data_IF_035982142669
#
_entry.id   IF_035982142669
#
_cell.length_a   1.000
_cell.length_b   1.000
_cell.length_c   1.000
_cell.angle_alpha   90.00
_cell.angle_beta   90.00
_cell.angle_gamma   90.00
#
_symmetry.space_group_name_H-M   'P 1'
#
loop_
_entity.id
_entity.type
_entity.pdbx_description
1 polymer ?
#
# COMPACT_ATOMS: atom_id res chain seq x y z
N UNK A 1 -21.31 -37.38 23.82
CA UNK A 1 -20.15 -38.69 23.29
C UNK A 1 -19.88 -38.32 21.92
N UNK A 2 -18.82 -37.99 21.34
CA UNK A 2 -17.17 -38.08 21.63
C UNK A 2 -17.18 -36.92 20.94
N UNK A 3 -16.43 -35.62 20.93
CA UNK A 3 -15.37 -35.16 21.70
C UNK A 3 -14.07 -35.69 20.56
N UNK A 4 -13.99 -33.91 20.39
CA UNK A 4 -13.10 -33.78 18.97
C UNK A 4 -11.35 -33.85 19.80
N UNK A 5 -10.78 -34.55 18.82
CA UNK A 5 -9.27 -34.98 19.65
C UNK A 5 -8.07 -33.74 19.02
N UNK A 6 -7.76 -32.66 19.91
CA UNK A 6 -6.40 -31.63 19.29
C UNK A 6 -5.64 -32.97 19.77
N UNK A 7 -4.25 -33.14 19.10
CA UNK A 7 -3.03 -33.73 19.70
C UNK A 7 -1.70 -32.95 19.11
N UNK A 8 -1.59 -32.13 19.45
CA UNK A 8 0.05 -31.56 20.05
C UNK A 8 1.17 -32.90 19.58
N UNK A 9 2.25 -32.56 19.33
CA UNK A 9 3.21 -33.41 20.03
C UNK A 9 4.66 -32.51 19.28
N UNK A 10 5.68 -32.00 20.26
CA UNK A 10 6.69 -31.65 20.47
C UNK A 10 7.50 -32.94 20.20
N UNK A 11 8.64 -33.40 19.51
CA UNK A 11 9.42 -34.69 19.66
C UNK A 11 10.75 -33.89 18.61
N UNK A 12 12.06 -33.87 18.69
CA UNK A 12 12.50 -34.15 20.04
C UNK A 12 14.46 -33.75 19.84
N UNK A 13 15.15 -33.38 20.73
CA UNK A 13 16.66 -33.20 20.11
C UNK A 13 17.15 -34.46 20.39
N UNK A 14 18.37 -34.75 18.72
CA UNK A 14 19.17 -35.89 18.73
C UNK A 14 20.54 -35.56 18.60
N UNK A 15 21.26 -35.27 19.87
CA UNK A 15 22.57 -35.09 19.91
C UNK A 15 23.69 -36.20 18.93
N UNK A 16 24.55 -35.39 18.30
CA UNK A 16 25.95 -36.46 17.93
C UNK A 16 26.76 -35.29 17.33
N UNK A 17 27.74 -35.25 18.45
CA UNK A 17 28.85 -34.93 18.76
C UNK A 17 29.83 -35.49 17.72
N UNK A 18 30.50 -35.52 16.70
CA UNK A 18 31.82 -35.37 15.96
C UNK A 18 32.11 -33.60 15.72
N UNK A 19 33.76 -33.70 16.05
CA UNK A 19 34.26 -32.70 16.29
C UNK A 19 35.20 -32.25 14.93
N UNK A 20 35.37 -31.14 14.28
CA UNK A 20 36.06 -31.00 13.10
C UNK A 20 36.30 -29.49 12.47
N UNK A 21 37.45 -28.24 13.13
CA UNK A 21 37.67 -27.47 12.49
C UNK A 21 37.06 -26.44 11.62
N UNK A 22 37.27 -25.38 12.40
CA UNK A 22 36.62 -24.11 11.83
C UNK A 22 38.07 -23.61 10.77
N UNK A 23 37.04 -22.78 9.58
CA UNK A 23 38.53 -21.43 9.37
C UNK A 23 38.03 -20.35 9.53
N UNK A 24 38.56 -19.24 10.37
CA UNK A 24 38.39 -18.00 11.19
C UNK A 24 38.68 -17.20 9.39
N UNK A 25 38.18 -16.38 9.56
CA UNK A 25 38.98 -15.15 8.74
C UNK A 25 37.92 -13.81 8.62
N UNK A 26 37.97 -13.18 10.02
CA UNK A 26 37.81 -12.10 10.35
C UNK A 26 39.31 -11.58 9.75
N UNK A 27 39.21 -10.67 8.91
CA UNK A 27 40.20 -9.79 8.74
C UNK A 27 40.19 -8.56 9.82
N UNK A 28 41.11 -7.75 10.97
CA UNK A 28 40.93 -6.71 11.40
C UNK A 28 40.82 -5.83 10.59
N UNK A 29 40.06 -4.93 10.69
CA UNK A 29 39.78 -3.39 10.54
C UNK A 29 40.33 -2.54 11.40
N UNK A 30 41.73 -1.53 11.08
CA UNK A 30 42.14 -0.86 11.74
C UNK A 30 41.49 0.28 11.58
N UNK A 31 41.28 1.28 12.99
CA UNK A 31 40.57 2.75 13.07
C UNK A 31 41.76 3.80 12.29
N UNK A 32 40.94 4.34 11.00
CA UNK A 32 42.50 5.17 10.23
C UNK A 32 42.31 6.81 11.60
N UNK A 33 43.36 7.33 11.26
CA UNK A 33 43.76 8.41 12.80
C UNK A 33 43.38 9.20 12.09
N UNK A 34 42.84 9.78 14.19
CA UNK A 34 42.66 11.32 14.73
C UNK A 34 43.35 12.39 14.19
N UNK A 35 43.47 13.61 13.65
CA UNK A 35 43.93 14.56 13.46
C UNK A 35 43.25 15.65 14.48
N UNK A 36 43.98 15.47 15.72
CA UNK A 36 43.93 16.59 16.75
C UNK A 36 44.28 18.48 15.94
N UNK A 37 42.90 19.14 16.28
CA UNK A 37 42.71 20.59 16.51
C UNK A 37 42.95 21.18 17.37
N UNK A 38 43.43 21.53 18.00
CA UNK A 38 43.50 22.47 19.80
C UNK A 38 42.45 23.46 19.53
N UNK A 39 41.79 23.50 21.01
CA UNK A 39 40.74 24.24 21.89
C UNK A 39 41.17 25.65 21.26
N UNK A 40 39.77 26.42 21.39
CA UNK A 40 39.61 27.36 22.22
C UNK A 40 38.24 27.93 22.50
N UNK A 41 37.65 27.97 23.51
CA UNK A 41 36.33 28.69 24.22
C UNK A 41 35.11 28.71 23.48
N UNK A 42 34.48 27.39 24.56
CA UNK A 42 33.37 27.88 25.53
C UNK A 42 32.05 28.36 25.13
N UNK A 43 31.27 27.22 24.94
CA UNK A 43 29.55 27.73 25.73
C UNK A 43 28.98 26.54 25.75
N UNK A 44 29.13 26.36 27.03
CA UNK A 44 28.48 25.44 27.65
C UNK A 44 26.47 25.29 26.74
N UNK A 45 26.39 24.28 26.77
CA UNK A 45 24.86 23.93 25.94
C UNK A 45 24.19 22.62 26.49
N UNK A 46 23.56 23.07 28.00
CA UNK A 46 23.04 21.49 28.50
C UNK A 46 22.16 20.75 27.72
N UNK A 47 22.09 19.56 27.67
CA UNK A 47 21.14 18.69 26.96
C UNK A 47 20.14 18.46 27.97
N UNK A 48 19.05 19.46 27.92
CA UNK A 48 17.73 18.62 28.68
C UNK A 48 17.23 17.65 28.15
N UNK A 49 16.81 16.37 28.49
CA UNK A 49 15.31 15.67 28.43
C UNK A 49 14.41 16.14 28.28
N UNK A 50 13.54 16.14 27.24
CA UNK A 50 12.25 16.96 27.51
C UNK A 50 11.40 15.80 26.91
N UNK A 51 10.36 14.73 27.34
CA UNK A 51 9.56 13.86 27.37
C UNK A 51 8.34 15.01 27.17
N UNK A 52 8.03 15.24 25.44
CA UNK A 52 6.81 15.85 25.53
C UNK A 52 5.88 14.61 25.60
N UNK A 53 5.04 14.18 26.67
CA UNK A 53 4.05 13.69 26.21
C UNK A 53 3.07 14.97 25.11
N UNK A 54 2.35 14.01 24.19
CA UNK A 54 1.40 14.35 23.09
C UNK A 54 0.11 14.09 24.08
N UNK A 55 -0.60 15.27 24.31
CA UNK A 55 -1.65 15.35 24.94
C UNK A 55 -2.87 14.95 23.85
N UNK A 56 -3.79 14.47 23.49
CA UNK A 56 -4.38 14.44 22.78
C UNK A 56 -5.65 15.32 23.34
N UNK A 57 -5.77 16.47 22.88
CA UNK A 57 -7.14 17.46 22.71
C UNK A 57 -8.18 17.55 21.64
N UNK A 58 -9.01 17.49 21.57
CA UNK A 58 -10.43 17.16 21.23
C UNK A 58 -10.41 18.96 20.30
N UNK A 59 -10.70 18.81 19.10
CA UNK A 59 -11.88 19.08 17.96
C UNK A 59 -11.82 20.81 18.09
N UNK A 60 -10.63 21.62 17.10
CA UNK A 60 -11.03 22.28 16.42
C UNK A 60 -10.73 22.62 14.96
N UNK A 61 -11.70 22.88 13.73
CA UNK A 61 -11.93 22.69 12.56
C UNK A 61 -10.61 23.69 11.78
N UNK A 62 -9.53 23.13 11.28
CA UNK A 62 -9.07 24.39 10.98
C UNK A 62 -8.31 23.43 9.23
N UNK A 63 -9.49 23.83 8.62
CA UNK A 63 -9.00 24.40 7.07
C UNK A 63 -8.61 25.20 6.75
N UNK A 64 -6.74 24.61 6.90
CA UNK A 64 -5.78 24.90 5.95
C UNK A 64 -5.75 25.62 5.14
N UNK A 65 -6.41 26.95 4.26
CA UNK A 65 -6.05 26.82 3.28
C UNK A 65 -4.79 27.74 3.13
N UNK A 66 -4.14 26.46 2.56
CA UNK A 66 -2.80 26.93 1.69
C UNK A 66 -2.98 27.83 -0.25
N UNK A 67 -3.24 29.06 0.09
CA UNK A 67 -3.67 29.82 -1.13
C UNK A 67 -1.88 29.97 -2.06
N UNK A 68 -1.95 29.25 -2.83
CA UNK A 68 -0.76 29.34 -4.12
C UNK A 68 -1.33 30.06 -5.03
N UNK A 69 -0.39 31.05 -5.32
CA UNK A 69 0.25 31.99 -6.18
C UNK A 69 -0.49 31.23 -7.48
N UNK A 70 -1.70 31.09 -7.82
CA UNK A 70 -1.93 30.76 -9.48
C UNK A 70 -1.97 31.84 -10.43
N UNK A 71 -0.83 31.90 -11.19
CA UNK A 71 -0.76 32.68 -12.43
C UNK A 71 -1.42 31.49 -13.59
N UNK A 72 -2.59 32.75 -13.83
CA UNK A 72 -3.52 32.20 -14.72
C UNK A 72 -3.00 31.91 -16.34
N UNK A 73 -2.90 31.30 -16.64
CA UNK A 73 -2.46 30.41 -17.97
C UNK A 73 -3.48 29.55 -18.95
N UNK A 74 -4.18 29.56 -19.67
CA UNK A 74 -4.20 28.67 -20.84
C UNK A 74 -5.40 27.57 -20.25
N UNK A 75 -6.52 27.09 -20.75
CA UNK A 75 -7.71 26.35 -20.52
C UNK A 75 -6.92 24.85 -20.84
N UNK A 76 -5.69 24.80 -20.51
CA UNK A 76 -5.20 23.03 -20.07
C UNK A 76 -5.97 21.76 -19.44
N UNK A 77 -6.04 20.92 -19.71
CA UNK A 77 -5.91 20.07 -18.22
C UNK A 77 -4.35 19.89 -17.90
N UNK A 78 -4.57 20.49 -16.91
CA UNK A 78 -3.19 20.48 -16.42
C UNK A 78 -2.74 18.84 -15.33
N UNK A 79 -1.65 18.88 -15.03
CA UNK A 79 -0.81 17.35 -14.68
C UNK A 79 -1.99 17.70 -13.13
N UNK A 80 -1.78 18.85 -12.34
CA UNK A 80 -2.43 18.95 -11.50
C UNK A 80 -4.21 18.22 -10.67
N UNK A 81 -4.83 17.90 -12.35
CA UNK A 81 -5.76 17.73 -12.32
C UNK A 81 -5.72 15.92 -11.61
N UNK A 82 -4.66 15.32 -12.12
CA UNK A 82 -4.43 14.02 -11.18
C UNK A 82 -3.77 14.26 -10.41
N UNK A 83 -3.87 14.72 -9.38
CA UNK A 83 -3.13 14.88 -7.74
C UNK A 83 -4.15 14.14 -6.90
N UNK A 84 -4.04 13.14 -6.38
CA UNK A 84 -5.29 12.38 -5.13
C UNK A 84 -4.94 12.68 -3.77
N UNK A 85 -5.21 13.14 -2.99
CA UNK A 85 -5.32 13.52 -1.67
C UNK A 85 -5.49 12.04 -0.81
N UNK A 86 -6.19 11.44 -1.62
CA UNK A 86 -6.49 9.74 -1.30
C UNK A 86 -5.20 8.63 -1.10
N UNK A 87 -4.13 9.16 -2.65
CA UNK A 87 -3.39 8.20 -2.46
C UNK A 87 -2.12 8.96 -2.18
N UNK A 88 -2.00 10.09 -1.58
CA UNK A 88 -0.80 10.79 -0.60
C UNK A 88 -1.45 10.85 0.80
N UNK A 89 -2.57 10.26 1.43
CA UNK A 89 -2.85 9.75 2.54
C UNK A 89 -2.47 8.49 2.51
N UNK A 90 -2.65 7.45 2.04
CA UNK A 90 -2.26 6.25 1.60
C UNK A 90 -1.33 5.53 1.90
N UNK A 91 -0.09 6.73 1.36
CA UNK A 91 1.10 6.67 1.40
C UNK A 91 1.80 7.27 2.76
N UNK A 92 1.52 8.13 2.97
CA UNK A 92 1.71 8.68 4.47
C UNK A 92 1.21 7.56 5.55
N UNK A 93 0.15 7.21 5.79
CA UNK A 93 -0.10 6.06 6.34
C UNK A 93 0.16 5.02 6.24
N UNK A 94 0.79 4.37 5.20
CA UNK A 94 1.88 3.70 4.99
C UNK A 94 3.25 3.93 5.89
N UNK A 95 3.52 5.40 5.74
CA UNK A 95 5.04 5.69 6.73
C UNK A 95 4.66 5.40 7.94
N UNK A 96 3.55 6.14 8.55
CA UNK A 96 3.36 6.09 9.77
C UNK A 96 3.42 4.28 10.38
N UNK A 97 2.97 3.47 9.90
CA UNK A 97 2.90 2.18 10.07
C UNK A 97 4.30 1.21 10.31
N UNK A 98 5.12 1.97 9.26
CA UNK A 98 6.70 1.47 9.18
C UNK A 98 7.60 1.88 9.82
N UNK A 99 7.13 3.50 10.68
CA UNK A 99 8.03 4.09 11.75
C UNK A 99 7.29 3.75 13.06
N UNK A 100 6.06 3.29 13.00
CA UNK A 100 6.31 2.59 14.75
C UNK A 100 6.46 1.18 14.75
N UNK A 101 6.44 0.16 13.45
CA UNK A 101 6.88 -1.07 13.64
C UNK A 101 8.63 -0.73 13.68
N UNK A 102 9.20 0.00 13.24
CA UNK A 102 10.84 0.27 13.41
C UNK A 102 11.36 0.74 15.07
N UNK A 103 10.32 1.75 15.23
CA UNK A 103 9.93 2.05 17.11
C UNK A 103 10.19 0.84 17.82
N UNK A 104 8.89 -0.35 17.70
CA UNK A 104 8.69 -1.29 18.38
C UNK A 104 9.97 -2.25 18.04
N UNK A 105 10.26 -2.42 16.76
CA UNK A 105 11.85 -3.66 16.89
C UNK A 105 12.89 -2.64 17.58
N UNK A 106 13.08 -1.52 17.83
CA UNK A 106 14.14 -0.62 18.46
C UNK A 106 13.46 -0.84 19.48
N UNK A 107 12.83 -0.63 20.27
CA UNK A 107 12.43 -0.45 21.82
C UNK A 107 12.85 -2.01 22.33
N UNK A 108 12.34 -3.12 21.42
CA UNK A 108 12.52 -4.80 21.81
C UNK A 108 13.90 -4.82 21.99
N UNK A 109 14.85 -4.76 20.98
CA UNK A 109 16.00 -4.52 20.55
C UNK A 109 16.74 -4.04 22.08
N UNK A 110 16.03 -3.21 22.45
CA UNK A 110 16.61 -2.58 23.74
C UNK A 110 16.10 -2.95 25.27
N UNK A 111 15.68 -3.77 25.04
CA UNK A 111 14.44 -4.39 26.50
C UNK A 111 13.56 -3.60 26.76
N UNK A 112 13.03 -2.83 26.27
CA UNK A 112 12.44 -1.74 26.76
C UNK A 112 10.56 -2.46 26.62
N UNK A 113 10.33 -3.72 27.16
CA UNK A 113 9.16 -3.95 26.62
C UNK A 113 7.72 -3.54 26.86
N UNK A 114 8.01 -2.54 27.90
CA UNK A 114 6.60 -1.69 28.40
C UNK A 114 6.25 -0.91 26.87
N UNK A 115 7.31 -0.26 27.00
CA UNK A 115 7.28 0.87 25.68
C UNK A 115 6.95 0.46 24.23
N UNK A 116 7.07 -0.85 24.20
CA UNK A 116 7.12 -1.63 22.65
C UNK A 116 5.52 -2.49 22.96
N UNK A 117 5.52 -2.77 24.12
CA UNK A 117 3.75 -2.75 24.20
C UNK A 117 2.71 -1.83 23.67
N UNK A 118 3.13 -0.80 24.18
CA UNK A 118 2.53 0.44 24.18
C UNK A 118 2.24 1.17 22.89
N UNK A 119 3.64 1.21 21.91
CA UNK A 119 3.51 1.29 20.75
C UNK A 119 3.18 0.25 19.53
N UNK A 120 3.20 -0.74 20.09
CA UNK A 120 2.29 -2.15 19.31
C UNK A 120 0.49 -1.59 19.71
N UNK A 121 0.01 -1.46 20.47
CA UNK A 121 -0.98 -1.61 20.71
C UNK A 121 -1.14 0.09 19.53
N UNK A 122 -0.52 1.07 19.67
CA UNK A 122 -1.04 1.79 18.73
C UNK A 122 -0.98 1.32 17.43
N UNK A 123 -0.10 0.92 16.87
CA UNK A 123 0.22 0.36 15.12
C UNK A 123 -0.97 -0.43 15.42
N UNK A 124 -1.53 -1.59 16.05
CA UNK A 124 -2.98 -2.26 15.81
C UNK A 124 -4.23 -1.24 15.50
N UNK A 125 -4.52 -0.40 16.35
CA UNK A 125 -4.84 0.40 16.61
C UNK A 125 -5.40 1.63 15.08
N UNK A 126 -3.86 1.80 14.49
CA UNK A 126 -3.74 1.64 13.16
C UNK A 126 -4.63 1.26 12.09
N UNK A 127 -3.74 0.03 12.42
CA UNK A 127 -4.44 -0.43 11.44
C UNK A 127 -5.95 -1.20 11.68
N UNK A 128 -6.63 -1.09 12.21
CA UNK A 128 -7.82 -1.22 12.82
C UNK A 128 -8.41 0.00 11.89
N UNK A 129 -8.18 1.47 11.98
CA UNK A 129 -8.72 2.24 11.42
C UNK A 129 -8.31 2.73 9.57
N UNK A 130 -7.29 2.05 9.44
CA UNK A 130 -6.24 1.66 8.02
C UNK A 130 -7.88 0.83 7.36
N UNK A 131 -7.96 -0.07 7.89
CA UNK A 131 -9.21 -1.27 7.65
C UNK A 131 -10.45 -0.67 7.61
N UNK A 132 -10.86 0.29 8.53
CA UNK A 132 -11.98 1.00 8.28
C UNK A 132 -12.21 2.29 7.22
N UNK A 133 -11.20 2.52 7.21
CA UNK A 133 -11.40 3.72 6.30
C UNK A 133 -11.43 2.81 4.33
N UNK A 134 -10.53 1.70 4.11
CA UNK A 134 -10.46 1.22 3.22
C UNK A 134 -11.87 0.00 3.30
N UNK A 135 -12.31 -0.08 4.13
CA UNK A 135 -13.70 -0.61 3.62
C UNK A 135 -14.84 0.58 3.35
N UNK A 136 -14.88 1.48 4.07
CA UNK A 136 -15.74 2.61 3.72
C UNK A 136 -15.34 3.50 2.59
N UNK A 137 -13.66 3.22 1.55
CA UNK A 137 -13.71 3.54 0.62
C UNK A 137 -14.08 2.36 -0.76
N UNK A 138 -14.23 1.26 -0.65
CA UNK A 138 -14.31 -0.34 -1.10
C UNK A 138 -15.98 -0.42 -1.32
N UNK A 139 -16.45 -0.10 -0.10
CA UNK A 139 -17.32 -0.68 0.25
C UNK A 139 -17.41 -1.67 1.24
N UNK A 140 -18.02 -2.95 1.79
CA UNK A 140 -17.80 -4.15 2.26
C UNK A 140 -16.74 -4.82 1.08
N UNK A 141 -15.51 -5.28 1.81
CA UNK A 141 -14.98 -6.77 1.01
C UNK A 141 -16.40 -7.44 -0.05
N UNK A 142 -15.76 -7.16 -1.30
CA UNK A 142 -16.54 -8.03 -2.42
C UNK A 142 -17.01 -9.01 -2.00
N UNK A 143 -15.71 -9.62 -1.62
CA UNK A 143 -16.01 -11.52 -1.44
C UNK A 143 -17.04 -11.67 0.09
N UNK A 144 -16.57 -10.95 0.82
CA UNK A 144 -18.03 -10.94 1.95
C UNK A 144 -18.76 -10.54 1.77
N UNK A 145 -19.36 -9.29 0.84
CA UNK A 145 -20.99 -8.85 0.13
C UNK A 145 -21.13 -9.95 -0.08
N UNK A 146 -20.66 -10.51 -1.47
CA UNK A 146 -21.06 -12.02 -1.95
C UNK A 146 -21.25 -12.71 -1.00
N UNK A 147 -20.62 -13.07 -0.14
CA UNK A 147 -20.65 -14.64 1.19
C UNK A 147 -22.37 -13.89 1.83
N UNK A 148 -22.24 -12.69 2.07
CA UNK A 148 -23.29 -12.34 3.02
C UNK A 148 -24.63 -12.48 2.44
N UNK A 149 -24.57 -12.04 1.18
CA UNK A 149 -25.76 -12.17 -0.21
C UNK A 149 -25.92 -13.99 -0.16
N UNK A 150 -24.89 -14.41 -0.57
CA UNK A 150 -25.40 -15.60 -1.04
C UNK A 150 -25.86 -16.41 0.42
N UNK A 151 -25.38 -15.96 1.74
CA UNK A 151 -26.11 -16.47 3.09
C UNK A 151 -27.78 -16.01 3.11
N UNK A 152 -27.79 -14.84 2.78
CA UNK A 152 -29.19 -14.42 2.80
C UNK A 152 -29.65 -15.22 1.46
N UNK A 153 -29.63 -14.93 0.33
CA UNK A 153 -30.71 -16.16 -0.94
C UNK A 153 -30.37 -17.71 0.04
N UNK A 154 -29.60 -18.38 0.54
CA UNK A 154 -29.82 -19.48 1.02
C UNK A 154 -31.30 -19.15 2.40
N UNK A 155 -30.95 -18.41 2.98
CA UNK A 155 -32.40 -17.94 3.82
C UNK A 155 -33.79 -18.04 3.23
N UNK A 156 -33.40 -17.09 2.10
CA UNK A 156 -34.46 -16.80 1.58
C UNK A 156 -35.71 -17.90 0.66
N UNK A 157 -34.81 -18.54 0.10
CA UNK A 157 -34.83 -19.71 -0.45
C UNK A 157 -35.95 -20.80 0.64
N UNK A 158 -35.03 -21.09 2.11
CA UNK A 158 -35.96 -21.80 2.73
C UNK A 158 -37.13 -20.81 3.37
N UNK A 159 -37.59 -20.02 3.34
CA UNK A 159 -38.93 -18.96 3.33
C UNK A 159 -39.53 -19.34 2.11
N UNK A 160 -39.12 -19.57 1.14
CA UNK A 160 -39.98 -19.38 0.17
C UNK A 160 -40.41 -20.98 -0.36
N UNK A 161 -40.24 -22.23 0.36
CA UNK A 161 -40.01 -23.57 0.57
C UNK A 161 -41.36 -23.51 1.23
N UNK A 162 -41.23 -22.91 2.46
CA UNK A 162 -42.22 -22.88 3.43
C UNK A 162 -43.74 -22.38 3.18
N UNK A 163 -43.34 -21.09 2.22
CA UNK A 163 -44.60 -20.37 1.73
C UNK A 163 -45.45 -21.51 0.51
N UNK A 164 -44.85 -21.86 -0.22
CA UNK A 164 -45.34 -23.01 -1.42
C UNK A 164 -45.66 -24.18 -0.25
N UNK A 165 -45.47 -24.66 0.93
CA UNK A 165 -45.69 -25.43 2.04
C UNK A 165 -47.48 -25.41 2.33
N UNK A 166 -46.89 -23.81 2.64
CA UNK A 166 -48.58 -23.04 3.00
C UNK A 166 -49.49 -22.70 2.10
N UNK A 167 -49.32 -23.13 0.77
CA UNK A 167 -50.10 -22.14 0.01
C UNK A 167 -49.95 -20.71 -0.19
N UNK A 168 -48.71 -20.50 0.03
CA UNK A 168 -49.21 -19.00 0.08
C UNK A 168 -48.42 -18.43 -0.84
N UNK A 169 -49.20 -18.03 -2.42
CA UNK A 169 -48.41 -18.41 -3.56
C UNK A 169 -47.89 -17.02 -3.65
N UNK A 170 -48.77 -15.70 -3.06
CA UNK A 170 -47.96 -14.24 -3.26
C UNK A 170 -46.89 -13.69 -2.67
N UNK A 171 -46.39 -14.13 -1.34
CA UNK A 171 -45.68 -14.35 -0.76
C UNK A 171 -44.20 -14.91 -1.23
N UNK A 172 -44.63 -16.44 -1.85
CA UNK A 172 -43.56 -17.04 -2.75
C UNK A 172 -43.33 -16.36 -4.24
N UNK A 173 -44.10 -15.63 -4.74
CA UNK A 173 -43.72 -14.70 -5.99
C UNK A 173 -42.55 -13.32 -5.37
N UNK A 174 -42.89 -12.87 -4.08
CA UNK A 174 -42.13 -11.74 -3.65
C UNK A 174 -40.61 -12.05 -3.63
N UNK A 175 -40.99 -13.47 -2.39
CA UNK A 175 -39.25 -14.11 -2.43
C UNK A 175 -38.88 -14.53 -3.80
N UNK A 176 -39.58 -14.81 -4.57
CA UNK A 176 -38.58 -15.44 -6.10
C UNK A 176 -37.96 -14.19 -6.68
N UNK A 177 -38.86 -13.11 -6.58
CA UNK A 177 -38.29 -11.47 -7.02
C UNK A 177 -37.11 -11.26 -6.55
N UNK A 178 -36.88 -11.03 -5.23
CA UNK A 178 -36.08 -10.81 -4.01
C UNK A 178 -34.80 -11.41 -4.41
N UNK A 179 -34.84 -13.20 -4.32
CA UNK A 179 -34.15 -14.20 -4.63
C UNK A 179 -33.58 -13.53 -5.70
N UNK A 180 -34.10 -13.40 -6.84
CA UNK A 180 -33.72 -12.97 -8.17
C UNK A 180 -33.15 -11.37 -8.50
N UNK A 181 -33.38 -10.71 -7.62
CA UNK A 181 -32.51 -9.48 -7.48
C UNK A 181 -30.76 -9.73 -6.56
N UNK A 182 -31.28 -10.40 -5.28
CA UNK A 182 -30.22 -10.48 -4.46
C UNK A 182 -29.17 -11.39 -5.23
N UNK A 183 -29.93 -12.75 -6.17
CA UNK A 183 -28.35 -13.16 -7.27
C UNK A 183 -28.09 -12.25 -7.86
N UNK A 184 -28.67 -11.24 -8.87
CA UNK A 184 -27.83 -10.57 -9.83
C UNK A 184 -27.56 -9.71 -9.01
N UNK A 185 -27.47 -8.71 -7.62
CA UNK A 185 -26.28 -8.37 -6.95
C UNK A 185 -25.13 -9.21 -6.61
N UNK A 186 -25.08 -10.12 -6.13
CA UNK A 186 -24.21 -11.41 -5.67
C UNK A 186 -23.58 -11.93 -6.92
N UNK A 187 -24.10 -11.83 -7.91
CA UNK A 187 -22.48 -12.04 -9.02
C UNK A 187 -22.29 -10.92 -9.58
N UNK A 188 -22.93 -9.55 -9.41
CA UNK A 188 -22.23 -8.31 -9.79
C UNK A 188 -20.63 -8.26 -8.59
N UNK A 189 -21.22 -8.34 -7.30
CA UNK A 189 -20.40 -8.10 -6.20
C UNK A 189 -19.28 -9.38 -6.59
N UNK A 190 -19.33 -10.80 -6.96
CA UNK A 190 -18.60 -11.99 -7.24
C UNK A 190 -17.70 -11.49 -8.19
N UNK A 191 -18.35 -10.90 -9.52
CA UNK A 191 -17.37 -10.41 -11.12
C UNK A 191 -16.55 -9.21 -10.42
N UNK A 192 -16.89 -8.39 -9.70
CA UNK A 192 -16.16 -7.24 -9.28
C UNK A 192 -15.09 -7.85 -8.15
N UNK A 193 -15.15 -9.03 -7.71
CA UNK A 193 -13.85 -9.66 -6.92
C UNK A 193 -13.41 -10.73 -7.57
N UNK A 194 -13.41 -10.74 -8.10
CA UNK A 194 -12.71 -12.42 -9.35
C UNK A 194 -12.27 -11.04 -10.32
N UNK A 195 -12.81 -10.16 -11.31
CA UNK A 195 -11.58 -8.72 -11.50
C UNK A 195 -10.32 -8.17 -10.49
N UNK A 196 -10.68 -7.77 -9.30
CA UNK A 196 -9.67 -8.05 -8.54
C UNK A 196 -8.66 -9.01 -8.18
N UNK A 197 -8.93 -9.91 -8.01
CA UNK A 197 -8.03 -11.05 -7.75
C UNK A 197 -7.20 -11.08 -8.91
N UNK A 198 -7.50 -11.66 -9.59
CA UNK A 198 -7.34 -11.75 -11.54
C UNK A 198 -6.72 -10.16 -12.57
N UNK A 199 -6.54 -9.07 -11.63
CA UNK A 199 -5.88 -7.99 -12.06
C UNK A 199 -4.36 -8.01 -13.03
N UNK A 200 -4.81 -8.22 -14.33
CA UNK A 200 -3.64 -8.11 -15.06
C UNK A 200 -2.38 -6.42 -15.09
N UNK A 201 -1.80 -6.26 -14.43
CA UNK A 201 -1.05 -4.98 -14.43
C UNK A 201 0.16 -4.51 -15.76
N UNK A 202 -0.03 -3.95 -16.65
CA UNK A 202 1.24 -3.82 -17.39
C UNK A 202 2.18 -3.70 -16.68
N UNK A 203 2.43 -2.99 -15.89
CA UNK A 203 3.66 -2.10 -14.94
C UNK A 203 3.57 -2.87 -13.69
N UNK A 204 5.47 -2.42 -13.43
CA UNK A 204 5.82 -3.19 -12.38
C UNK A 204 5.65 -1.85 -11.33
N UNK A 205 5.66 -2.63 -9.73
CA UNK A 205 6.36 -1.70 -8.63
C UNK A 205 7.61 -1.47 -8.48
N UNK A 206 8.11 0.11 -8.51
CA UNK A 206 9.35 0.33 -8.76
C UNK A 206 9.89 0.68 -10.07
N UNK A 207 8.89 0.30 -10.98
CA UNK A 207 9.28 0.82 -12.72
C UNK A 207 9.00 2.17 -13.01
N UNK A 208 10.45 2.68 -13.32
CA UNK A 208 9.87 4.13 -13.97
C UNK A 208 9.34 4.13 -15.07
N UNK A 209 8.00 5.33 -15.23
CA UNK A 209 7.47 5.26 -16.14
C UNK A 209 7.49 6.87 -16.81
N UNK A 210 6.32 7.04 -18.06
CA UNK A 210 6.32 8.50 -18.52
C UNK A 210 4.43 8.40 -18.64
N UNK A 211 4.12 9.79 -18.01
CA UNK A 211 3.28 10.20 -18.41
C UNK A 211 2.79 10.39 -20.19
N UNK A 212 1.93 9.91 -20.69
CA UNK A 212 1.30 10.22 -21.98
C UNK A 212 1.11 11.53 -22.90
N UNK A 213 0.26 12.11 -21.73
CA UNK A 213 -0.21 13.82 -22.53
C UNK A 213 0.54 14.67 -21.94
N UNK A 214 1.23 14.58 -20.49
CA UNK A 214 1.87 15.41 -19.70
C UNK A 214 3.42 15.24 -19.51
N UNK A 215 4.04 14.37 -19.76
CA UNK A 215 5.31 13.91 -20.19
C UNK A 215 6.12 13.82 -19.03
N UNK A 216 5.50 14.26 -17.82
CA UNK A 216 6.19 13.72 -16.55
C UNK A 216 6.60 12.91 -16.28
N UNK A 217 7.70 12.12 -15.60
CA UNK A 217 8.85 11.48 -15.18
C UNK A 217 8.07 11.05 -13.80
N UNK A 218 7.78 9.53 -13.71
CA UNK A 218 6.93 9.25 -12.37
C UNK A 218 7.66 7.53 -12.20
N UNK A 219 7.25 7.31 -10.71
CA UNK A 219 8.05 5.88 -10.62
C UNK A 219 6.59 5.56 -9.78
N UNK A 220 6.62 3.72 -10.14
CA UNK A 220 5.10 3.54 -9.47
C UNK A 220 5.07 2.79 -7.95
N UNK A 221 4.81 3.72 -7.28
CA UNK A 221 4.33 2.92 -5.66
C UNK A 221 3.48 2.34 -5.46
N UNK A 222 2.63 2.36 -6.29
CA UNK A 222 1.54 1.66 -5.50
C UNK A 222 0.48 1.52 -6.91
N UNK A 223 -0.41 0.20 -6.90
CA UNK A 223 -1.43 -0.04 -7.61
C UNK A 223 -2.75 -0.52 -7.45
N UNK A 224 -3.75 -0.48 -7.80
CA UNK A 224 -5.08 -0.80 -7.61
C UNK A 224 -6.04 -1.49 -9.03
N UNK A 225 -6.27 -2.68 -9.02
CA UNK A 225 -7.08 -2.97 -10.03
C UNK A 225 -8.18 -2.02 -10.61
N UNK A 226 -8.88 -1.09 -9.67
CA UNK A 226 -9.64 -0.51 -10.31
C UNK A 226 -9.86 0.91 -9.47
N UNK A 227 -10.42 1.90 -10.35
CA UNK A 227 -10.30 3.19 -9.39
C UNK A 227 -10.51 2.93 -8.06
N UNK A 228 -10.00 3.68 -7.32
CA UNK A 228 -10.44 3.16 -5.56
C UNK A 228 -10.83 5.30 -5.27
N UNK A 229 -10.81 6.50 -5.74
CA UNK A 229 -11.26 7.37 -6.28
C UNK A 229 -12.27 8.11 -5.63
N UNK A 230 -12.67 9.00 -5.59
CA UNK A 230 -13.86 9.66 -5.03
C UNK A 230 -14.79 9.77 -6.50
N UNK A 231 -16.12 10.32 -6.77
CA UNK A 231 -16.52 10.24 -8.15
C UNK A 231 -16.12 11.64 -8.50
N UNK A 232 -15.79 12.85 -7.45
CA UNK A 232 -15.71 13.95 -7.56
C UNK A 232 -14.21 13.93 -8.32
N UNK A 233 -13.12 13.09 -8.10
CA UNK A 233 -11.94 13.00 -8.37
C UNK A 233 -11.89 12.05 -9.93
N UNK A 234 -13.14 11.67 -9.91
CA UNK A 234 -12.90 10.65 -11.27
C UNK A 234 -13.06 12.12 -12.63
N UNK A 235 -14.32 12.82 -11.98
CA UNK A 235 -14.82 13.88 -12.84
C UNK A 235 -13.96 14.71 -13.62
N UNK A 236 -12.60 15.01 -12.13
CA UNK A 236 -12.00 16.15 -12.52
C UNK A 236 -11.12 15.51 -13.42
N UNK A 237 -10.15 14.10 -13.15
CA UNK A 237 -9.56 13.49 -13.79
C UNK A 237 -9.49 13.02 -15.47
N UNK A 238 -11.29 13.32 -15.34
CA UNK A 238 -12.14 12.93 -16.72
C UNK A 238 -11.99 11.29 -17.20
N UNK A 239 -12.10 10.50 -16.07
CA UNK A 239 -12.14 9.17 -16.44
C UNK A 239 -13.07 8.41 -16.70
N UNK A 240 -14.15 9.11 -17.02
CA UNK A 240 -15.35 8.38 -18.32
C UNK A 240 -15.17 8.87 -19.82
N UNK A 241 -13.95 9.73 -19.43
CA UNK A 241 -13.88 9.82 -21.37
C UNK A 241 -12.46 9.05 -21.43
N UNK A 242 -12.10 7.97 -20.69
CA UNK A 242 -10.59 7.01 -20.99
C UNK A 242 -11.22 5.96 -21.63
N UNK A 243 -10.72 5.64 -22.73
CA UNK A 243 -11.09 3.85 -23.67
C UNK A 243 -11.56 2.39 -22.37
N UNK A 244 -10.73 2.94 -21.47
CA UNK A 244 -11.25 1.36 -20.18
C UNK A 244 -11.87 1.88 -18.93
N UNK A 245 -12.08 3.16 -19.17
CA UNK A 245 -13.07 3.86 -18.19
C UNK A 245 -12.26 3.68 -16.75
N UNK A 246 -12.90 3.83 -15.21
CA UNK A 246 -12.55 2.97 -14.04
C UNK A 246 -12.75 1.41 -13.83
N UNK A 247 -12.62 1.05 -14.66
CA UNK A 247 -12.55 -0.80 -14.31
C UNK A 247 -11.23 -1.37 -15.15
N UNK A 248 -10.08 -0.15 -15.35
CA UNK A 248 -9.01 -0.41 -15.93
C UNK A 248 -7.98 -0.28 -14.25
N UNK A 249 -6.94 -0.93 -14.10
CA UNK A 249 -6.01 -0.76 -13.35
C UNK A 249 -5.47 1.16 -13.28
N UNK A 250 -5.32 0.87 -11.63
CA UNK A 250 -4.82 2.78 -11.64
C UNK A 250 -3.63 2.36 -11.28
N UNK A 251 -2.68 3.31 -11.50
CA UNK A 251 -1.03 3.40 -10.04
C UNK A 251 -0.32 4.69 -9.58
N UNK A 252 -0.49 4.48 -8.50
CA UNK A 252 0.08 5.37 -7.27
C UNK A 252 1.33 5.73 -7.82
N UNK A 253 1.48 6.95 -8.07
CA UNK A 253 3.09 7.27 -8.83
C UNK A 253 3.52 8.39 -8.15
N UNK A 254 4.63 8.45 -7.88
CA UNK A 254 5.89 9.29 -7.59
C UNK A 254 6.32 10.42 -8.73
N UNK A 255 5.76 11.45 -8.70
CA UNK A 255 6.64 12.14 -9.79
C UNK A 255 7.71 12.63 -9.26
N UNK A 256 8.67 12.85 -10.40
CA UNK A 256 9.79 13.57 -10.28
C UNK A 256 9.74 15.20 -10.08
N UNK A 257 10.49 15.45 -8.91
CA UNK A 257 10.26 17.18 -8.53
C UNK A 257 10.71 18.11 -9.41
N UNK A 258 11.80 17.72 -10.04
CA UNK A 258 12.52 18.17 -11.29
C UNK A 258 11.28 18.33 -12.65
N UNK A 259 10.35 17.30 -12.90
CA UNK A 259 9.56 17.54 -13.60
C UNK A 259 8.26 18.33 -13.68
N UNK A 260 7.83 17.98 -12.60
CA UNK A 260 7.14 18.83 -12.30
C UNK A 260 6.93 19.15 -10.57
N UNK A 261 7.00 20.23 -10.06
CA UNK A 261 7.62 20.93 -8.92
C UNK A 261 5.96 20.54 -8.04
N UNK A 262 5.16 21.20 -8.61
CA UNK A 262 3.54 21.38 -8.07
C UNK A 262 2.90 19.95 -7.67
N UNK A 263 3.63 18.66 -8.56
CA UNK A 263 2.84 17.29 -8.15
C UNK A 263 3.65 16.40 -7.95
N UNK A 264 3.39 16.22 -6.25
CA UNK A 264 4.47 14.73 -6.05
C UNK A 264 3.97 13.18 -6.12
N UNK A 265 2.69 13.49 -6.00
CA UNK A 265 2.16 12.25 -6.15
C UNK A 265 0.31 12.34 -7.05
N UNK A 266 0.16 11.10 -8.15
CA UNK A 266 -0.50 11.12 -8.62
C UNK A 266 -1.05 9.59 -9.01
N UNK A 267 -2.51 9.90 -9.15
CA UNK A 267 -3.10 8.76 -9.37
C UNK A 267 -3.61 8.36 -10.95
N UNK A 268 -2.98 7.96 -11.75
CA UNK A 268 -3.12 7.87 -13.41
C UNK A 268 -3.35 6.60 -13.50
N UNK A 269 -4.74 6.33 -14.27
CA UNK A 269 -4.68 5.12 -15.20
C UNK A 269 -4.14 4.54 -15.94
N UNK A 270 -4.07 3.19 -16.16
CA UNK A 270 -2.94 2.38 -16.81
C UNK A 270 -2.41 3.21 -18.72
N UNK A 271 -3.91 3.37 -19.14
CA UNK A 271 -3.62 4.11 -20.35
C UNK A 271 -2.76 5.06 -20.63
N UNK A 272 -2.90 6.03 -19.78
CA UNK A 272 -1.94 7.19 -19.51
C UNK A 272 -0.34 7.05 -19.31
N UNK A 273 0.40 5.70 -18.90
CA UNK A 273 1.44 5.23 -18.54
C UNK A 273 2.47 4.82 -19.74
N UNK A 274 3.16 5.26 -20.27
CA UNK A 274 4.39 4.88 -21.35
C UNK A 274 5.55 4.23 -20.34
N UNK A 275 6.10 3.27 -20.78
CA UNK A 275 7.81 2.57 -20.48
C UNK A 275 8.30 3.31 -21.24
N UNK A 276 9.47 4.21 -20.50
CA UNK A 276 10.40 4.84 -21.94
C UNK A 276 11.48 3.69 -22.21
N UNK A 277 11.74 4.55 -23.68
CA UNK A 277 12.01 3.29 -24.56
C UNK A 277 13.10 2.89 -24.53
N UNK A 278 13.80 3.83 -23.86
CA UNK A 278 15.57 3.43 -23.30
C UNK A 278 15.37 3.66 -21.32
N UNK A 279 16.38 2.81 -20.90
CA UNK A 279 16.24 2.27 -19.43
C UNK A 279 16.91 4.00 -18.79
N UNK A 280 16.14 4.91 -17.99
CA UNK A 280 15.98 6.00 -17.39
C UNK A 280 17.14 5.89 -16.32
N UNK A 281 18.62 5.44 -16.70
CA UNK A 281 19.35 5.88 -15.24
C UNK A 281 19.51 7.65 -15.17
N UNK A 282 18.67 8.37 -15.59
CA UNK A 282 18.86 9.60 -15.60
C UNK A 282 18.81 9.88 -13.28
N UNK A 283 18.95 11.05 -13.11
CA UNK A 283 18.54 11.32 -11.58
C UNK A 283 17.24 11.67 -11.38
N UNK A 284 16.49 10.88 -10.27
CA UNK A 284 15.04 11.11 -10.18
C UNK A 284 15.19 11.49 -9.03
N UNK A 285 14.14 12.80 -8.22
CA UNK A 285 14.42 13.25 -7.10
C UNK A 285 13.17 13.38 -6.06
N UNK A 286 12.83 12.67 -5.40
CA UNK A 286 11.49 12.91 -4.68
C UNK A 286 11.88 12.29 -2.92
N UNK A 287 11.13 13.15 -2.18
CA UNK A 287 11.36 13.17 -0.63
C UNK A 287 11.20 11.58 -0.59
N UNK A 288 10.07 10.85 -0.84
CA UNK A 288 9.54 9.50 -0.53
C UNK A 288 10.43 8.39 -1.23
N UNK A 289 11.12 8.57 -2.06
CA UNK A 289 12.00 7.67 -2.32
C UNK A 289 12.80 6.76 -1.70
N UNK A 290 13.75 7.57 -0.38
CA UNK A 290 14.35 7.38 0.63
C UNK A 290 13.81 5.89 1.63
N UNK A 291 12.40 6.17 1.68
CA UNK A 291 11.55 5.45 2.84
C UNK A 291 11.13 3.97 1.83
N UNK A 292 10.87 4.35 0.38
CA UNK A 292 9.91 3.09 -0.12
C UNK A 292 10.35 2.28 -1.13
N UNK A 293 12.10 2.33 -1.15
CA UNK A 293 13.01 1.90 -2.11
C UNK A 293 14.35 1.52 -1.69
N UNK A 294 15.00 0.56 -1.57
CA UNK A 294 16.03 0.24 -0.82
C UNK A 294 17.03 0.88 -2.28
N UNK A 295 16.91 1.30 -3.30
CA UNK A 295 17.93 1.97 -4.22
C UNK A 295 17.50 1.78 -5.91
N UNK A 296 18.68 1.78 -6.55
CA UNK A 296 18.21 1.36 -8.01
C UNK A 296 18.86 0.35 -8.38
N UNK A 297 18.12 -0.86 -9.52
CA UNK A 297 18.52 -1.78 -10.11
C UNK A 297 19.67 -1.40 -11.05
N UNK A 298 20.25 -2.94 -12.02
CA UNK A 298 20.91 -2.31 -13.28
C UNK A 298 20.12 -1.89 -14.03
N UNK A 299 18.72 -1.95 -14.39
CA UNK A 299 18.32 -1.34 -15.69
C UNK A 299 17.53 -0.23 -15.00
N UNK A 300 17.82 0.52 -13.83
CA UNK A 300 17.50 1.96 -13.57
C UNK A 300 16.58 2.26 -12.78
N UNK A 301 15.33 0.84 -12.82
CA UNK A 301 14.23 0.85 -12.03
C UNK A 301 14.47 0.58 -10.54
N UNK A 302 13.81 1.08 -9.52
CA UNK A 302 13.81 1.49 -8.07
C UNK A 302 13.55 -0.33 -7.69
N UNK A 303 13.98 -0.31 -6.54
CA UNK A 303 13.56 -1.74 -5.96
C UNK A 303 12.74 -1.44 -4.61
N UNK A 304 11.89 -1.45 -4.59
CA UNK A 304 10.66 -2.25 -3.40
C UNK A 304 11.30 -2.22 -2.44
N UNK A 305 10.91 -1.66 -1.27
CA UNK A 305 10.98 -2.30 0.21
C UNK A 305 10.17 -3.44 0.36
N UNK A 306 10.57 -4.69 1.36
CA UNK A 306 9.62 -6.07 1.56
C UNK A 306 8.31 -5.24 1.73
N UNK A 307 7.86 -4.38 2.82
CA UNK A 307 6.86 -4.44 2.92
C UNK A 307 5.53 -3.51 2.04
N UNK A 308 6.39 -2.95 1.16
CA UNK A 308 5.56 -2.25 -0.14
C UNK A 308 5.31 -3.34 -1.17
N UNK A 309 6.06 -4.09 -1.03
CA UNK A 309 6.00 -5.50 -2.00
C UNK A 309 4.99 -6.77 -1.63
N UNK A 310 4.57 -7.19 -0.21
CA UNK A 310 3.97 -7.53 0.89
C UNK A 310 2.27 -6.56 0.69
N UNK A 311 2.31 -5.33 1.19
CA UNK A 311 1.45 -4.53 0.64
C UNK A 311 0.46 -5.21 -0.68
N UNK A 312 0.84 -5.25 -1.86
CA UNK A 312 0.42 -5.09 -2.71
C UNK A 312 0.55 -6.96 -3.53
N UNK A 313 0.87 -7.74 -2.41
CA UNK A 313 1.39 -8.97 -3.03
C UNK A 313 2.19 -9.39 -4.25
N UNK A 314 3.13 -8.60 -4.40
CA UNK A 314 4.10 -8.97 -5.93
C UNK A 314 5.22 -9.31 -5.47
N UNK A 315 5.87 -10.51 -6.05
CA UNK A 315 7.33 -10.81 -5.76
C UNK A 315 8.43 -9.70 -6.31
N UNK A 316 9.71 -10.27 -5.76
CA UNK A 316 10.99 -9.32 -6.11
C UNK A 316 10.87 -9.28 -7.57
N UNK A 317 11.03 -8.61 -8.23
CA UNK A 317 11.54 -8.20 -9.93
C UNK A 317 13.24 -8.45 -9.61
N UNK A 318 13.37 -9.41 -10.31
CA UNK A 318 14.83 -10.14 -10.31
C UNK A 318 15.06 -9.69 -12.07
N UNK A 319 16.25 -9.21 -12.18
CA UNK A 319 16.79 -8.97 -13.60
C UNK A 319 17.43 -10.58 -14.09
N UNK A 320 17.18 -10.64 -15.33
CA UNK A 320 17.35 -11.75 -15.50
C UNK A 320 19.59 -11.41 -15.87
N UNK A 321 19.96 -12.80 -15.50
CA UNK A 321 21.70 -12.92 -15.17
C UNK A 321 22.08 -13.33 -16.35
N UNK A 322 22.61 -12.48 -17.13
CA UNK A 322 23.57 -13.72 -18.90
C UNK A 322 24.44 -14.48 -17.81
N UNK A 323 24.30 -15.52 -18.71
CA UNK A 323 24.93 -16.35 -18.18
C UNK A 323 26.16 -16.07 -17.91
N UNK A 324 27.34 -16.67 -17.22
CA UNK A 324 28.79 -16.02 -17.83
C UNK A 324 29.49 -16.50 -18.65
N UNK A 325 29.54 -15.30 -19.46
CA UNK A 325 30.63 -16.00 -20.71
C UNK A 325 32.10 -16.68 -20.24
N UNK A 326 31.36 -18.01 -20.60
CA UNK A 326 32.50 -19.46 -20.41
C UNK A 326 33.89 -18.84 -21.59
N UNK A 327 34.61 -18.16 -21.79
CA UNK A 327 35.92 -17.65 -22.24
C UNK A 327 36.85 -18.89 -21.83
#
# INVERSE_FOLDING_TARGET
MVQVVSLSTLATCGNSRLCGSSPSWMAPFEPYKRSQITSSNGRHLVWNNSVQSLFLTRHSDFRAEAAWMFRGGEQGLDASSEHSESANEDILMFFFQLDLATRVQYALNMEQYDIAKQLRNKLAEVEEEVIKQQQSKRGLSSKGEAQDKAISIIRLRSDLQKAIENEDYALAAELRDEISKLEAESLAASATALAHENAQYAFRLGQKVRHKKFGYRAVICGMDPVCSESSSWMENAQVKKLSRGSAQPFYQVLVDVHAEPNLLVAYVPEENLLTPDKPDTGRFDHPYISFLFYGMDSAGDFIPIKQLREKYNKPRHEIPIDPPNDE
#
